data_IF_707787760019
#
_entry.id   IF_707787760019
#
_cell.length_a   1.000
_cell.length_b   1.000
_cell.length_c   1.000
_cell.angle_alpha   90.00
_cell.angle_beta   90.00
_cell.angle_gamma   90.00
#
_symmetry.space_group_name_H-M   'P 1'
#
loop_
_entity.id
_entity.type
_entity.pdbx_description
1 polymer ?
#
# COMPACT_ATOMS: atom_id res chain seq x y z
N UNK A 1 37.06 42.12 17.20
CA UNK A 1 37.79 41.62 18.84
C UNK A 1 38.11 39.71 18.09
N UNK A 2 39.27 39.49 17.85
CA UNK A 2 39.51 38.47 17.55
C UNK A 2 40.68 37.32 18.25
N UNK A 3 39.73 36.25 18.51
CA UNK A 3 40.42 35.23 19.07
C UNK A 3 41.23 34.43 18.46
N UNK A 4 42.28 34.35 19.18
CA UNK A 4 43.56 33.81 18.33
C UNK A 4 43.38 32.24 18.31
N UNK A 5 44.10 31.61 17.47
CA UNK A 5 44.45 30.07 16.84
C UNK A 5 45.58 29.70 17.84
N UNK A 6 46.03 27.97 17.30
CA UNK A 6 47.39 27.20 17.73
C UNK A 6 46.85 26.24 18.56
N UNK A 7 47.02 25.18 18.63
CA UNK A 7 48.11 24.01 17.01
C UNK A 7 48.19 22.76 17.98
N UNK A 8 48.39 21.89 16.68
CA UNK A 8 49.17 20.55 17.04
C UNK A 8 48.62 19.81 17.60
N UNK A 9 48.73 18.37 17.95
CA UNK A 9 49.92 17.40 16.84
C UNK A 9 49.41 16.50 16.05
N UNK A 10 50.05 16.08 15.08
CA UNK A 10 50.05 15.18 14.10
C UNK A 10 51.03 13.82 14.73
N UNK A 11 50.45 12.59 14.91
CA UNK A 11 51.48 11.29 15.06
C UNK A 11 50.93 10.06 14.03
N UNK A 12 52.08 10.41 12.90
CA UNK A 12 52.05 8.85 12.41
C UNK A 12 52.69 7.99 13.14
N UNK A 13 52.27 6.89 13.05
CA UNK A 13 53.31 5.62 13.05
C UNK A 13 52.09 4.46 12.19
N UNK A 14 52.77 3.81 11.55
CA UNK A 14 52.71 2.49 10.76
C UNK A 14 52.18 1.58 11.97
N UNK A 15 51.81 0.21 11.52
CA UNK A 15 51.78 -1.01 11.33
C UNK A 15 51.48 -1.55 10.58
N UNK A 16 52.01 -2.57 9.73
CA UNK A 16 52.25 -3.53 8.53
C UNK A 16 51.88 -4.83 9.12
N UNK A 17 50.89 -5.52 8.23
CA UNK A 17 50.77 -6.89 8.19
C UNK A 17 49.85 -8.05 8.45
N UNK A 18 49.86 -8.80 7.77
CA UNK A 18 49.02 -10.03 8.03
C UNK A 18 47.35 -10.60 8.21
N UNK A 19 47.05 -10.99 6.72
CA UNK A 19 45.73 -11.07 6.73
C UNK A 19 45.36 -12.56 7.44
N UNK A 20 44.18 -12.85 6.88
CA UNK A 20 43.11 -13.81 7.00
C UNK A 20 41.69 -13.82 6.47
N UNK A 21 41.87 -14.06 5.23
CA UNK A 21 41.01 -13.50 4.03
C UNK A 21 39.80 -14.50 4.22
N UNK A 22 38.90 -14.52 5.76
CA UNK A 22 37.90 -15.80 5.82
C UNK A 22 37.02 -15.60 4.37
N UNK A 23 36.59 -16.62 3.45
CA UNK A 23 36.01 -16.44 2.75
C UNK A 23 34.64 -17.20 3.41
N UNK A 24 33.46 -16.24 3.36
CA UNK A 24 32.13 -16.95 3.57
C UNK A 24 31.38 -17.07 2.12
N UNK A 25 31.49 -18.42 2.12
CA UNK A 25 30.73 -19.21 0.40
C UNK A 25 29.00 -18.96 0.89
N UNK A 26 28.44 -18.35 0.25
CA UNK A 26 26.87 -18.64 0.67
C UNK A 26 26.51 -20.24 -0.04
N UNK A 27 26.88 -20.90 0.64
CA UNK A 27 25.56 -21.75 -0.24
C UNK A 27 24.50 -20.92 -0.72
N UNK A 28 24.22 -21.91 -2.29
CA UNK A 28 22.56 -21.50 -2.25
C UNK A 28 22.02 -22.29 -2.50
N UNK A 29 21.46 -22.46 -1.82
CA UNK A 29 20.29 -23.24 -1.49
C UNK A 29 19.53 -23.30 -2.72
N UNK A 30 19.28 -23.84 -4.10
CA UNK A 30 18.45 -23.89 -4.86
C UNK A 30 16.71 -24.32 -4.21
N UNK A 31 16.41 -23.13 -4.04
CA UNK A 31 15.01 -23.37 -3.57
C UNK A 31 13.75 -23.83 -4.56
N UNK A 32 13.31 -25.28 -4.67
CA UNK A 32 12.73 -25.54 -5.18
C UNK A 32 11.18 -24.60 -5.26
N UNK A 33 10.85 -24.51 -6.19
CA UNK A 33 9.36 -24.30 -6.63
C UNK A 33 8.35 -24.38 -5.46
N UNK A 34 7.88 -23.65 -4.08
CA UNK A 34 6.97 -24.05 -3.83
C UNK A 34 6.05 -24.26 -4.64
N UNK A 35 4.99 -25.30 -4.36
CA UNK A 35 3.51 -25.53 -4.99
C UNK A 35 2.65 -23.96 -4.86
N UNK A 36 2.03 -23.57 -6.17
CA UNK A 36 1.31 -22.46 -5.73
C UNK A 36 -0.26 -23.39 -4.95
N UNK A 37 0.22 -22.00 -4.17
CA UNK A 37 -1.39 -22.31 -2.91
C UNK A 37 -2.74 -22.26 -3.55
N UNK A 38 -3.96 -22.62 -3.53
CA UNK A 38 -4.40 -22.43 -4.26
C UNK A 38 -5.67 -21.39 -3.98
N UNK A 39 -5.92 -20.50 -5.17
CA UNK A 39 -6.93 -18.97 -5.26
C UNK A 39 -7.65 -19.10 -4.76
N UNK A 40 -8.44 -19.55 -3.57
CA UNK A 40 -9.24 -18.94 -2.89
C UNK A 40 -10.02 -17.99 -3.56
N UNK A 41 -11.11 -17.97 -4.15
CA UNK A 41 -11.87 -16.86 -4.85
C UNK A 41 -12.71 -16.44 -3.60
N UNK A 42 -12.15 -15.17 -3.30
CA UNK A 42 -13.27 -14.48 -2.23
C UNK A 42 -14.79 -14.68 -2.54
N UNK A 43 -15.37 -14.99 -1.42
CA UNK A 43 -16.89 -15.33 -1.45
C UNK A 43 -17.57 -13.63 -1.71
N UNK A 44 -18.19 -13.35 -3.10
CA UNK A 44 -18.84 -12.19 -3.12
C UNK A 44 -19.75 -11.88 -2.33
N UNK A 45 -19.82 -11.00 -1.26
CA UNK A 45 -20.54 -11.05 -0.61
C UNK A 45 -22.45 -10.42 -1.31
N UNK A 46 -23.72 -10.65 -0.63
CA UNK A 46 -24.95 -10.56 -1.13
C UNK A 46 -25.65 -9.49 -1.41
N UNK A 47 -24.69 -8.53 -0.73
CA UNK A 47 -25.50 -7.18 -0.66
C UNK A 47 -24.96 -6.14 -0.88
N UNK A 48 -24.86 -5.75 -2.85
CA UNK A 48 -24.52 -5.12 -3.36
C UNK A 48 -25.38 -3.72 -3.84
N UNK A 49 -26.46 -3.54 -3.05
CA UNK A 49 -27.67 -2.70 -3.29
C UNK A 49 -26.77 -1.74 -3.12
N UNK A 50 -26.74 -0.62 -4.02
CA UNK A 50 -26.27 0.50 -4.11
C UNK A 50 -24.72 0.32 -4.29
N UNK A 51 -23.93 -0.33 -4.35
CA UNK A 51 -22.84 -0.29 -4.40
C UNK A 51 -22.34 -0.71 -5.99
N UNK A 52 -22.97 -0.87 -7.00
CA UNK A 52 -22.86 -1.37 -8.18
C UNK A 52 -22.29 -0.12 -9.49
N UNK A 53 -21.43 0.75 -8.53
CA UNK A 53 -21.14 1.75 -8.90
C UNK A 53 -19.58 2.15 -8.95
N UNK A 54 -19.65 1.22 -7.77
CA UNK A 54 -17.97 1.04 -7.20
C UNK A 54 -16.78 -0.21 -7.31
N UNK A 55 -18.39 -1.65 -7.16
CA UNK A 55 -17.61 -3.12 -7.13
C UNK A 55 -17.28 -3.39 -8.18
N UNK A 56 -16.55 -4.15 -8.87
CA UNK A 56 -15.86 -4.14 -10.06
C UNK A 56 -15.22 -3.43 -10.75
N UNK A 57 -15.25 -2.16 -9.87
CA UNK A 57 -14.36 -0.61 -10.96
C UNK A 57 -12.95 -0.71 -10.66
N UNK A 58 -12.47 -0.51 -11.55
CA UNK A 58 -10.56 -0.04 -11.55
C UNK A 58 -10.46 1.53 -10.95
N UNK A 59 -9.24 1.54 -9.91
CA UNK A 59 -8.62 2.05 -9.75
C UNK A 59 -8.91 3.69 -10.59
N UNK A 60 -8.96 3.65 -11.93
CA UNK A 60 -8.54 4.89 -12.57
C UNK A 60 -10.56 5.51 -12.53
N UNK A 61 -11.38 4.24 -12.56
CA UNK A 61 -12.94 4.96 -12.73
C UNK A 61 -12.89 5.13 -11.31
N UNK A 62 -12.49 4.83 -10.23
CA UNK A 62 -13.22 5.84 -8.91
C UNK A 62 -12.71 7.34 -9.06
N UNK A 63 -11.33 7.52 -9.56
CA UNK A 63 -10.91 8.53 -9.79
C UNK A 63 -11.59 9.53 -10.27
N UNK A 64 -12.07 8.89 -11.65
CA UNK A 64 -12.65 10.04 -12.26
C UNK A 64 -14.37 10.21 -11.66
N UNK A 65 -14.69 9.21 -10.88
CA UNK A 65 -15.98 9.04 -10.27
C UNK A 65 -15.92 10.32 -9.10
N UNK A 66 -15.14 9.88 -8.35
CA UNK A 66 -14.30 10.72 -7.11
C UNK A 66 -13.52 11.34 -7.04
N UNK A 67 -13.00 11.81 -7.93
CA UNK A 67 -11.77 12.74 -8.11
C UNK A 67 -10.46 11.97 -7.55
N UNK A 68 -9.20 12.50 -6.97
CA UNK A 68 -8.32 12.18 -6.62
C UNK A 68 -8.55 11.59 -5.20
N UNK A 69 -7.95 10.51 -4.55
CA UNK A 69 -8.15 9.96 -3.47
C UNK A 69 -7.26 10.53 -2.42
N UNK A 70 -7.67 10.21 -0.99
CA UNK A 70 -6.75 10.67 -0.06
C UNK A 70 -6.01 10.16 0.55
N UNK A 71 -6.21 8.69 0.27
CA UNK A 71 -4.68 7.73 0.30
C UNK A 71 -5.14 6.56 -0.89
N UNK A 72 -3.61 6.28 -1.38
CA UNK A 72 -3.35 5.14 -2.06
C UNK A 72 -2.12 4.43 -1.86
N UNK A 73 -2.48 3.42 -1.63
CA UNK A 73 -1.71 2.26 -0.85
C UNK A 73 -1.51 1.11 -1.54
N UNK A 74 -0.79 0.58 -1.80
CA UNK A 74 -0.18 -0.81 -2.74
C UNK A 74 0.46 -1.39 -1.63
N UNK A 75 0.06 -2.66 -1.45
CA UNK A 75 0.52 -3.64 -0.92
C UNK A 75 0.72 -4.92 -1.07
N UNK A 76 1.55 -5.79 -2.02
CA UNK A 76 2.16 -6.99 -3.13
C UNK A 76 1.06 -6.35 -4.43
N UNK A 77 0.44 -7.60 -4.43
CA UNK A 77 -0.98 -7.35 -5.44
C UNK A 77 -2.21 -6.55 -4.88
N UNK A 78 -2.15 -6.00 -3.84
CA UNK A 78 -3.28 -5.72 -3.45
C UNK A 78 -3.11 -3.78 -3.34
N UNK A 79 -3.78 -3.26 -3.55
CA UNK A 79 -4.33 -1.50 -3.59
C UNK A 79 -5.76 -0.77 -2.59
N UNK A 80 -5.20 -0.45 -1.94
CA UNK A 80 -6.02 0.64 -1.18
C UNK A 80 -6.03 2.09 -1.43
N UNK A 81 -7.49 2.25 -1.76
CA UNK A 81 -7.98 4.15 -2.00
C UNK A 81 -9.17 4.14 -0.85
N UNK A 82 -8.45 5.31 -0.51
CA UNK A 82 -9.92 5.78 0.39
C UNK A 82 -10.02 7.31 -0.45
N UNK A 83 -10.91 8.01 -0.19
CA UNK A 83 -12.13 8.89 -0.60
C UNK A 83 -12.63 9.45 0.96
N UNK A 84 -12.84 10.47 0.82
CA UNK A 84 -13.35 11.66 1.90
C UNK A 84 -14.84 12.60 1.60
N UNK A 85 -15.50 12.79 2.14
CA UNK A 85 -16.47 13.75 2.33
C UNK A 85 -16.51 14.23 3.78
N UNK A 86 -17.54 15.25 3.66
CA UNK A 86 -18.03 15.54 4.89
C UNK A 86 -18.35 14.97 5.88
N UNK A 87 -19.22 13.93 5.63
CA UNK A 87 -19.71 12.92 5.89
C UNK A 87 -19.40 11.41 6.07
N UNK A 88 -18.70 11.48 5.57
CA UNK A 88 -17.94 9.70 5.49
C UNK A 88 -16.58 9.63 5.03
N UNK A 89 -16.02 8.63 5.09
CA UNK A 89 -14.90 8.03 4.75
C UNK A 89 -14.76 6.64 4.03
N UNK A 90 -15.00 6.63 2.61
CA UNK A 90 -15.27 5.91 2.14
C UNK A 90 -13.69 4.56 1.77
N UNK A 91 -13.62 3.80 2.39
CA UNK A 91 -12.14 3.00 1.75
C UNK A 91 -12.96 1.76 0.90
N UNK A 92 -12.08 1.63 -0.43
CA UNK A 92 -11.84 0.43 -1.47
C UNK A 92 -10.89 -0.43 -1.53
N UNK A 93 -11.33 -1.26 -1.50
CA UNK A 93 -9.76 -2.51 -1.65
C UNK A 93 -9.93 -3.45 -3.16
N UNK A 94 -8.62 -3.35 -3.94
CA UNK A 94 -8.84 -3.28 -5.08
C UNK A 94 -7.98 -4.86 -5.41
N UNK A 95 -8.13 -5.61 -5.66
CA UNK A 95 -7.57 -7.24 -5.80
C UNK A 95 -7.20 -7.44 -7.75
N UNK A 96 -6.37 -7.75 -8.46
CA UNK A 96 -6.61 -8.36 -9.65
C UNK A 96 -7.55 -9.57 -9.17
N UNK A 97 -8.50 -9.73 -10.35
CA UNK A 97 -9.34 -10.83 -10.58
C UNK A 97 -8.48 -12.07 -10.75
N UNK A 98 -8.60 -13.45 -10.20
CA UNK A 98 -8.08 -14.50 -9.98
C UNK A 98 -6.33 -13.97 -9.95
N UNK A 99 -6.04 -13.15 -9.19
CA UNK A 99 -4.44 -13.37 -8.52
C UNK A 99 -4.04 -12.48 -9.96
N UNK A 100 -4.11 -11.85 -11.06
CA UNK A 100 -3.37 -11.22 -12.15
C UNK A 100 -4.27 -10.32 -12.94
N UNK A 101 -3.57 -9.42 -13.99
CA UNK A 101 -4.38 -8.56 -13.83
C UNK A 101 -4.67 -6.91 -13.96
N UNK A 102 -5.18 -5.93 -14.31
CA UNK A 102 -5.86 -5.00 -12.91
C UNK A 102 -6.18 -5.16 -12.19
N UNK A 103 -6.56 -4.47 -11.23
CA UNK A 103 -6.95 -4.58 -9.47
C UNK A 103 -8.16 -3.94 -10.00
N UNK A 104 -9.08 -4.67 -9.04
CA UNK A 104 -10.49 -4.56 -9.53
C UNK A 104 -11.23 -4.04 -7.96
N UNK A 105 -11.74 -3.06 -7.60
CA UNK A 105 -12.93 -3.34 -6.52
C UNK A 105 -13.17 -4.66 -6.23
N UNK A 106 -13.06 -5.53 -4.53
CA UNK A 106 -13.98 -6.39 -4.59
C UNK A 106 -14.53 -5.93 -3.25
N UNK A 107 -14.05 -5.47 -2.26
CA UNK A 107 -14.72 -4.90 -1.09
C UNK A 107 -14.91 -3.71 -0.50
N UNK A 108 -15.85 -3.00 0.15
CA UNK A 108 -16.12 -1.52 0.37
C UNK A 108 -15.77 -1.62 1.91
N UNK A 109 -15.30 -0.58 2.75
CA UNK A 109 -16.21 0.05 4.05
C UNK A 109 -15.58 1.51 3.56
N UNK A 110 -17.20 1.35 4.85
CA UNK A 110 -17.40 3.12 4.96
C UNK A 110 -17.40 2.78 6.52
N UNK A 111 -16.96 4.45 7.14
CA UNK A 111 -17.08 5.15 8.28
C UNK A 111 -17.08 6.52 8.47
N UNK A 112 -17.70 7.62 9.62
CA UNK A 112 -17.74 8.70 9.67
C UNK A 112 -15.90 8.85 10.09
N UNK A 113 -16.17 10.55 10.14
CA UNK A 113 -14.93 10.89 10.99
C UNK A 113 -14.09 10.54 11.68
N UNK A 114 -14.92 10.19 12.77
CA UNK A 114 -15.13 9.86 14.09
C UNK A 114 -14.43 8.10 14.65
N UNK A 115 -14.35 7.80 13.06
CA UNK A 115 -14.13 5.97 13.11
C UNK A 115 -15.25 5.16 13.25
N UNK A 116 -16.48 5.66 13.82
CA UNK A 116 -17.79 4.80 13.72
C UNK A 116 -18.28 4.56 12.35
N UNK A 117 -18.76 3.15 11.77
CA UNK A 117 -19.48 2.47 11.02
C UNK A 117 -20.27 3.39 10.05
N UNK A 118 -20.39 3.22 9.00
CA UNK A 118 -21.28 4.04 8.30
C UNK A 118 -21.86 3.33 7.23
N UNK A 119 -23.31 3.63 6.72
CA UNK A 119 -23.58 3.01 5.68
C UNK A 119 -22.95 3.31 4.47
N UNK A 120 -22.61 2.26 3.75
CA UNK A 120 -21.67 2.11 2.24
C UNK A 120 -22.65 2.84 1.07
N UNK A 121 -23.35 2.19 0.81
CA UNK A 121 -24.36 3.08 -0.19
C UNK A 121 -24.37 4.37 0.34
N UNK A 122 -25.06 4.77 0.66
CA UNK A 122 -25.19 6.06 1.37
C UNK A 122 -23.53 7.14 1.28
N UNK A 123 -22.55 6.04 1.48
CA UNK A 123 -20.97 7.18 1.52
C UNK A 123 -20.75 7.15 -0.24
N UNK A 124 -21.04 6.09 -0.83
CA UNK A 124 -20.49 6.36 -2.04
C UNK A 124 -21.75 7.09 -2.88
N UNK A 125 -23.01 7.35 -2.45
CA UNK A 125 -23.94 8.45 -2.79
C UNK A 125 -23.45 10.13 -2.68
N UNK A 126 -22.68 9.99 -1.46
CA UNK A 126 -22.21 11.19 -1.02
C UNK A 126 -21.10 11.99 -1.21
N UNK A 127 -19.97 10.91 -1.52
CA UNK A 127 -18.79 10.96 -2.78
C UNK A 127 -18.94 11.95 -4.03
N UNK A 128 -20.42 10.84 -4.57
CA UNK A 128 -20.80 11.27 -6.15
C UNK A 128 -21.39 12.55 -6.06
N UNK A 129 -21.69 13.86 -5.06
CA UNK A 129 -22.31 14.49 -5.05
C UNK A 129 -21.53 15.63 -4.45
N UNK A 130 -20.22 15.35 -3.60
CA UNK A 130 -19.46 16.48 -3.29
C UNK A 130 -18.32 16.90 -4.37
N UNK A 131 -18.66 16.86 -5.53
CA UNK A 131 -17.68 17.15 -6.76
C UNK A 131 -18.15 18.16 -7.35
#
# INVERSE_FOLDING_TARGET
MRKPGSSIRRSAAFFVMSGLTTACVPSVAEQAPAPAAPVVAAPIPANYGGLGTVIGRTAETLERAFGRPDLDVREGNARKLQFSSSLCVLDTYLYPPGGRGEPVVTHVDARRPDGSDFDRASCVAALGQAR
#
